data_IF_886064547564
#
_entry.id   IF_886064547564
#
_cell.length_a   1.000
_cell.length_b   1.000
_cell.length_c   1.000
_cell.angle_alpha   90.00
_cell.angle_beta   90.00
_cell.angle_gamma   90.00
#
_symmetry.space_group_name_H-M   'P 1'
#
loop_
_entity.id
_entity.type
_entity.pdbx_description
1 polymer ?
#
# COMPACT_ATOMS: atom_id res chain seq x y z
N UNK A 1 -27.84 -36.93 5.75
CA UNK A 1 -27.92 -35.55 6.90
C UNK A 1 -26.63 -35.37 7.24
N UNK A 2 -25.43 -36.09 7.62
CA UNK A 2 -24.10 -35.54 8.48
C UNK A 2 -22.98 -34.41 7.21
N UNK A 3 -23.54 -34.18 6.20
CA UNK A 3 -22.62 -33.12 5.59
C UNK A 3 -23.51 -31.78 5.61
N UNK A 4 -24.60 -31.56 5.94
CA UNK A 4 -24.89 -30.32 6.04
C UNK A 4 -24.25 -29.42 7.21
N UNK A 5 -23.84 -30.02 8.26
CA UNK A 5 -23.48 -29.69 9.56
C UNK A 5 -22.26 -29.15 9.48
N UNK A 6 -21.54 -29.50 9.43
CA UNK A 6 -20.37 -28.79 9.01
C UNK A 6 -20.15 -28.15 8.36
N UNK A 7 -20.65 -28.03 7.67
CA UNK A 7 -20.60 -26.45 6.69
C UNK A 7 -21.40 -25.60 7.64
N UNK A 8 -22.32 -25.25 8.46
CA UNK A 8 -22.71 -24.56 9.06
C UNK A 8 -22.30 -24.39 9.98
N UNK A 9 -21.20 -25.34 10.57
CA UNK A 9 -20.30 -25.64 12.15
C UNK A 9 -18.90 -24.18 11.46
N UNK A 10 -18.44 -24.60 10.32
CA UNK A 10 -17.51 -23.60 9.46
C UNK A 10 -17.63 -22.11 9.10
N UNK A 11 -19.12 -21.88 9.06
CA UNK A 11 -19.81 -20.47 9.21
C UNK A 11 -19.35 -19.96 10.38
N UNK A 12 -20.26 -20.74 10.94
CA UNK A 12 -20.32 -20.01 12.73
C UNK A 12 -18.92 -19.63 13.53
N UNK A 13 -17.66 -20.16 12.97
CA UNK A 13 -16.90 -19.82 13.74
C UNK A 13 -15.90 -18.47 13.03
N UNK A 14 -16.65 -17.84 11.85
CA UNK A 14 -16.26 -16.81 10.98
C UNK A 14 -17.01 -15.31 11.41
N UNK A 15 -17.91 -15.91 12.55
CA UNK A 15 -19.26 -14.64 13.03
C UNK A 15 -18.90 -13.92 14.24
N UNK A 16 -18.28 -14.24 15.17
CA UNK A 16 -17.78 -13.40 16.32
C UNK A 16 -16.59 -12.90 16.12
N UNK A 17 -16.63 -11.09 15.94
CA UNK A 17 -15.81 -9.73 16.44
C UNK A 17 -15.25 -9.16 14.66
N UNK A 18 -16.08 -8.40 14.62
CA UNK A 18 -15.87 -7.23 13.86
C UNK A 18 -14.84 -7.71 12.61
N UNK A 19 -15.39 -8.63 11.81
CA UNK A 19 -14.52 -8.38 10.01
C UNK A 19 -15.53 -6.84 9.93
N UNK A 20 -14.63 -5.82 9.27
CA UNK A 20 -14.71 -4.84 8.81
C UNK A 20 -16.07 -4.74 7.59
N UNK A 21 -17.67 -4.24 8.00
CA UNK A 21 -18.32 -4.89 6.75
C UNK A 21 -18.40 -4.99 5.28
N UNK A 22 -17.53 -3.77 5.14
CA UNK A 22 -17.28 -3.55 3.50
C UNK A 22 -16.34 -4.86 2.77
N UNK A 23 -15.74 -5.68 3.53
CA UNK A 23 -15.22 -6.34 3.10
C UNK A 23 -16.00 -7.41 2.68
N UNK A 24 -17.22 -7.81 3.16
CA UNK A 24 -17.98 -9.22 3.04
C UNK A 24 -18.66 -8.85 2.01
N UNK A 25 -18.80 -7.29 1.82
CA UNK A 25 -20.00 -6.94 0.43
C UNK A 25 -19.38 -7.45 -1.26
N UNK A 26 -19.48 -8.70 -1.25
CA UNK A 26 -18.86 -9.37 -2.88
C UNK A 26 -19.33 -8.62 -3.95
N UNK A 27 -20.55 -8.10 -4.02
CA UNK A 27 -21.07 -6.75 -4.68
C UNK A 27 -20.23 -5.20 -4.89
N UNK A 28 -19.59 -4.93 -4.30
CA UNK A 28 -18.71 -4.10 -4.53
C UNK A 28 -17.35 -4.54 -5.28
N UNK A 29 -17.44 -4.16 -7.03
CA UNK A 29 -16.65 -4.08 -8.01
C UNK A 29 -15.25 -2.66 -7.35
N UNK A 30 -14.59 -3.02 -7.86
CA UNK A 30 -13.62 -1.33 -7.96
C UNK A 30 -14.38 -0.45 -8.54
N UNK A 31 -15.40 0.11 -7.85
CA UNK A 31 -16.18 1.74 -8.22
C UNK A 31 -16.27 2.44 -7.09
N UNK A 32 -15.46 3.41 -7.82
CA UNK A 32 -15.69 4.90 -7.18
C UNK A 32 -16.48 5.66 -7.63
N UNK A 33 -17.32 6.25 -7.07
CA UNK A 33 -18.52 7.11 -6.98
C UNK A 33 -17.94 8.20 -8.83
N UNK A 34 -16.39 8.60 -8.99
CA UNK A 34 -16.25 8.91 -9.97
C UNK A 34 -15.36 8.27 -10.67
N UNK A 35 -15.18 7.32 -10.92
CA UNK A 35 -14.46 6.36 -11.89
C UNK A 35 -13.85 7.53 -13.06
N UNK A 36 -12.41 7.22 -13.06
CA UNK A 36 -11.68 8.05 -14.49
C UNK A 36 -10.74 7.14 -15.40
N UNK A 37 -10.40 6.78 -16.08
CA UNK A 37 -9.19 6.54 -16.97
C UNK A 37 -8.36 7.53 -17.49
N UNK A 38 -7.25 7.31 -16.88
CA UNK A 38 -6.27 8.38 -17.32
C UNK A 38 -4.39 7.41 -17.54
N UNK A 39 -3.82 8.25 -18.15
CA UNK A 39 -2.36 7.95 -18.65
C UNK A 39 -1.44 8.59 -18.14
N UNK A 40 -0.40 7.78 -17.26
CA UNK A 40 0.51 8.73 -16.69
C UNK A 40 1.52 7.87 -17.26
N UNK A 41 3.33 8.72 -18.09
CA UNK A 41 4.49 8.70 -18.85
C UNK A 41 5.26 9.17 -17.71
N UNK A 42 6.08 8.37 -17.64
CA UNK A 42 7.46 8.19 -16.80
C UNK A 42 8.83 7.81 -17.73
N UNK A 43 9.69 8.78 -17.33
CA UNK A 43 10.91 8.16 -18.00
C UNK A 43 11.08 7.40 -17.35
N UNK A 44 11.89 6.35 -17.85
CA UNK A 44 12.28 5.50 -17.06
C UNK A 44 13.96 5.76 -17.18
N UNK A 45 14.74 6.30 -16.40
CA UNK A 45 15.68 6.88 -16.41
C UNK A 45 17.25 5.81 -17.10
N UNK A 46 16.18 4.69 -16.15
CA UNK A 46 17.31 3.24 -16.06
C UNK A 46 16.10 2.29 -16.39
N UNK A 47 16.31 1.69 -17.56
CA UNK A 47 15.46 0.95 -18.21
C UNK A 47 16.79 -0.57 -17.71
N UNK A 48 16.09 -1.30 -16.62
CA UNK A 48 17.11 -2.29 -16.41
C UNK A 48 17.06 -3.44 -17.33
N UNK A 49 18.71 -3.78 -17.55
CA UNK A 49 19.12 -4.40 -18.89
C UNK A 49 18.34 -6.15 -18.65
N UNK A 50 17.95 -6.05 -19.83
CA UNK A 50 16.91 -7.08 -19.46
C UNK A 50 15.10 -7.24 -19.56
N UNK A 51 15.03 -6.55 -19.68
CA UNK A 51 13.51 -6.16 -19.63
C UNK A 51 12.94 -6.57 -21.30
N UNK A 52 12.61 -7.30 -21.76
CA UNK A 52 11.77 -7.67 -22.88
C UNK A 52 10.41 -7.62 -21.94
N UNK A 53 9.88 -6.66 -21.93
CA UNK A 53 7.98 -6.40 -21.49
C UNK A 53 7.23 -6.72 -22.55
N UNK A 54 6.54 -7.84 -21.78
CA UNK A 54 5.34 -8.05 -22.60
C UNK A 54 4.06 -7.56 -22.96
N UNK A 55 4.02 -7.71 -23.98
CA UNK A 55 2.91 -6.68 -24.71
C UNK A 55 1.87 -6.40 -23.87
N UNK A 56 1.75 -5.04 -23.52
CA UNK A 56 0.75 -4.25 -22.62
C UNK A 56 1.11 -3.22 -21.93
N UNK A 57 2.48 -3.09 -21.81
CA UNK A 57 2.68 -1.27 -21.33
C UNK A 57 3.56 -0.80 -22.16
N UNK A 58 3.41 -0.26 -23.69
CA UNK A 58 3.90 0.28 -24.18
C UNK A 58 4.91 1.10 -24.02
N UNK A 59 6.36 0.68 -24.21
CA UNK A 59 7.85 1.69 -24.24
C UNK A 59 7.69 2.47 -25.06
N UNK A 60 7.28 3.63 -25.61
CA UNK A 60 7.55 4.51 -26.82
C UNK A 60 8.56 5.33 -26.00
N UNK A 61 9.65 5.74 -27.22
CA UNK A 61 10.72 6.83 -27.24
C UNK A 61 11.57 6.57 -25.65
N UNK A 62 11.47 5.37 -25.20
CA UNK A 62 11.92 5.17 -23.94
C UNK A 62 11.45 5.66 -22.59
N UNK A 63 10.09 6.09 -22.55
CA UNK A 63 9.21 6.47 -21.56
C UNK A 63 8.18 5.46 -21.44
N UNK A 64 8.03 4.77 -20.05
CA UNK A 64 7.25 3.92 -19.51
C UNK A 64 5.96 4.40 -19.54
N UNK A 65 5.02 3.67 -20.00
CA UNK A 65 3.28 4.24 -19.79
C UNK A 65 2.62 3.55 -19.00
N UNK A 66 2.19 3.94 -17.94
CA UNK A 66 0.79 3.33 -16.61
C UNK A 66 -0.44 3.73 -17.22
N UNK A 67 -1.36 2.89 -16.87
CA UNK A 67 -2.55 2.89 -16.77
C UNK A 67 -2.70 3.31 -15.48
N UNK A 68 -3.52 4.30 -15.26
CA UNK A 68 -4.08 4.97 -13.93
C UNK A 68 -5.46 4.79 -14.08
N UNK A 69 -6.07 4.55 -13.18
CA UNK A 69 -7.73 4.51 -12.66
C UNK A 69 -8.09 5.19 -11.32
N UNK A 70 -8.53 6.60 -11.86
CA UNK A 70 -8.72 7.25 -10.24
C UNK A 70 -10.23 6.96 -9.60
N UNK A 71 -10.09 6.31 -8.55
CA UNK A 71 -11.24 5.85 -7.94
C UNK A 71 -11.74 6.86 -7.05
N UNK A 72 -11.15 7.95 -6.47
CA UNK A 72 -11.36 9.14 -5.73
C UNK A 72 -10.52 10.55 -6.07
N UNK A 73 -11.40 11.49 -5.69
CA UNK A 73 -10.45 13.04 -6.23
C UNK A 73 -11.60 13.89 -5.70
N UNK A 74 -11.13 13.88 -4.60
CA UNK A 74 -11.80 15.29 -3.34
C UNK A 74 -10.51 16.52 -3.11
N UNK A 75 -11.07 17.39 -2.54
CA UNK A 75 -9.63 18.12 -1.53
C UNK A 75 -8.90 17.51 -0.87
N UNK A 76 -8.17 17.04 -0.80
CA UNK A 76 -7.19 16.63 0.04
C UNK A 76 -7.56 15.08 0.16
N UNK A 77 -8.14 14.42 -0.68
CA UNK A 77 -8.03 12.80 -0.71
C UNK A 77 -8.28 12.66 -2.21
N UNK A 78 -7.42 11.56 -2.31
CA UNK A 78 -7.48 10.56 -3.72
C UNK A 78 -6.99 9.52 -3.54
N UNK A 79 -7.65 8.84 -4.44
CA UNK A 79 -6.92 7.02 -4.76
C UNK A 79 -7.05 6.93 -6.13
N UNK A 80 -6.42 6.37 -6.68
CA UNK A 80 -5.43 6.66 -7.78
C UNK A 80 -4.60 4.66 -7.82
N UNK A 81 -5.58 4.13 -8.42
CA UNK A 81 -4.82 2.29 -8.59
C UNK A 81 -4.20 2.81 -10.30
N UNK A 82 -2.80 1.96 -10.01
CA UNK A 82 -1.57 2.41 -11.28
C UNK A 82 -1.47 0.69 -11.76
N UNK A 83 -1.41 0.14 -13.02
CA UNK A 83 -1.28 -0.98 -13.65
C UNK A 83 -0.06 -1.45 -13.80
N UNK A 84 0.47 -2.02 -13.70
CA UNK A 84 1.95 -2.65 -13.46
C UNK A 84 2.81 -1.96 -13.05
N UNK A 85 2.82 -0.81 -12.37
CA UNK A 85 3.41 0.10 -11.59
C UNK A 85 4.95 -0.89 -11.56
N UNK A 86 4.95 -1.73 -10.74
CA UNK A 86 6.24 -2.76 -10.22
C UNK A 86 6.19 -4.09 -11.54
N UNK A 87 7.47 -4.19 -12.00
CA UNK A 87 7.62 -5.67 -12.54
C UNK A 87 7.60 -6.58 -12.12
N UNK A 88 6.98 -7.50 -12.72
CA UNK A 88 7.05 -9.03 -12.29
C UNK A 88 8.26 -9.66 -11.10
N UNK A 89 9.84 -9.25 -12.38
CA UNK A 89 10.61 -9.38 -11.51
C UNK A 89 11.14 -8.33 -10.90
N UNK A 90 10.50 -7.06 -10.81
CA UNK A 90 10.88 -6.18 -10.08
C UNK A 90 9.95 -6.34 -8.41
N UNK A 91 8.86 -7.02 -8.66
CA UNK A 91 8.44 -7.58 -7.59
C UNK A 91 8.82 -8.98 -6.88
N UNK A 92 9.28 -10.28 -7.68
CA UNK A 92 10.51 -11.28 -7.44
C UNK A 92 11.39 -11.03 -6.57
N UNK A 93 11.90 -9.60 -7.11
CA UNK A 93 13.17 -9.47 -6.30
C UNK A 93 13.23 -8.81 -5.01
N UNK A 94 12.23 -8.14 -4.84
CA UNK A 94 11.92 -7.40 -3.55
C UNK A 94 11.14 -8.61 -2.30
N UNK A 95 10.68 -9.38 -2.92
CA UNK A 95 10.23 -10.25 -1.77
C UNK A 95 10.88 -11.47 -1.50
N UNK A 96 11.97 -11.46 -2.42
CA UNK A 96 13.25 -12.77 -2.26
C UNK A 96 13.97 -11.75 -1.70
N UNK A 97 14.60 -10.39 -1.28
CA UNK A 97 15.01 -9.13 -0.71
C UNK A 97 14.46 -9.74 0.67
N UNK A 98 13.24 -9.32 0.74
CA UNK A 98 12.68 -8.82 2.05
C UNK A 98 12.17 -10.32 2.76
N UNK A 99 11.98 -11.52 2.23
CA UNK A 99 11.95 -12.77 2.53
C UNK A 99 12.71 -13.48 4.08
N UNK A 100 13.93 -13.19 3.95
CA UNK A 100 15.32 -13.72 5.59
C UNK A 100 14.63 -12.76 6.37
N UNK A 101 14.04 -11.24 6.41
CA UNK A 101 13.74 -10.52 7.27
C UNK A 101 12.49 -10.65 7.56
N UNK A 102 11.50 -11.17 7.52
CA UNK A 102 10.17 -11.07 7.90
C UNK A 102 10.24 -11.45 8.77
N UNK A 103 9.70 -10.92 10.05
CA UNK A 103 9.58 -11.49 11.55
C UNK A 103 8.10 -10.73 11.74
N UNK A 104 7.93 -11.88 12.47
CA UNK A 104 6.03 -11.26 13.31
C UNK A 104 6.46 -10.38 14.24
N UNK A 105 6.04 -9.45 14.34
CA UNK A 105 6.19 -8.15 15.00
C UNK A 105 5.90 -8.98 16.30
N UNK A 106 6.83 -9.00 17.59
CA UNK A 106 7.24 -9.51 19.19
C UNK A 106 6.48 -8.17 20.25
N UNK A 107 5.35 -8.39 20.17
CA UNK A 107 4.95 -7.69 21.90
C UNK A 107 4.61 -8.68 22.47
N UNK A 108 5.23 -7.94 24.03
CA UNK A 108 5.86 -8.68 25.09
C UNK A 108 4.38 -8.70 25.31
N UNK A 109 3.67 -9.78 25.32
CA UNK A 109 2.47 -10.48 26.36
C UNK A 109 2.57 -11.77 27.01
N UNK A 110 2.75 -11.38 28.45
CA UNK A 110 2.87 -12.15 29.28
C UNK A 110 1.27 -12.84 29.36
N UNK A 111 1.00 -14.41 29.11
CA UNK A 111 -0.18 -15.05 28.50
C UNK A 111 -0.23 -16.17 27.80
N UNK A 112 -0.64 -17.38 28.38
CA UNK A 112 -0.55 -18.90 27.80
C UNK A 112 -1.12 -19.10 26.77
N UNK A 113 -0.85 -18.16 25.48
CA UNK A 113 -1.81 -17.83 24.44
C UNK A 113 -1.16 -17.72 23.26
N UNK A 114 0.23 -18.16 23.01
CA UNK A 114 1.06 -17.59 22.53
C UNK A 114 1.20 -17.83 21.06
N UNK A 115 0.75 -19.59 20.88
CA UNK A 115 0.77 -19.92 19.86
C UNK A 115 -0.85 -19.85 18.63
N UNK A 116 -1.65 -19.29 19.23
CA UNK A 116 -3.00 -18.48 18.17
C UNK A 116 -2.93 -17.03 18.03
N UNK A 117 -2.05 -16.26 18.99
CA UNK A 117 -1.80 -15.23 18.79
C UNK A 117 -0.26 -14.86 17.66
N UNK A 118 0.48 -15.79 17.43
CA UNK A 118 1.24 -15.72 16.60
C UNK A 118 0.96 -16.36 14.98
N UNK A 119 -0.12 -16.89 14.69
CA UNK A 119 -0.87 -17.23 13.41
C UNK A 119 -1.70 -15.87 12.86
N UNK A 120 -1.84 -14.87 13.60
CA UNK A 120 -2.63 -13.92 13.61
C UNK A 120 -1.89 -12.80 13.18
N UNK A 121 -0.53 -12.31 13.46
CA UNK A 121 0.22 -11.55 13.31
C UNK A 121 0.68 -11.48 11.83
N UNK A 122 0.84 -10.53 11.24
CA UNK A 122 1.55 -10.19 9.40
C UNK A 122 2.53 -10.51 9.64
N UNK A 123 3.65 -10.59 8.94
CA UNK A 123 5.10 -10.72 9.06
C UNK A 123 5.50 -9.61 8.51
N UNK A 124 6.61 -8.76 8.65
CA UNK A 124 6.87 -7.41 7.82
C UNK A 124 8.59 -7.69 7.99
N UNK A 125 9.20 -6.67 7.08
CA UNK A 125 10.39 -6.20 6.78
C UNK A 125 10.56 -5.07 6.57
N UNK A 126 11.79 -4.28 6.47
CA UNK A 126 12.05 -3.06 6.09
C UNK A 126 12.97 -2.88 4.86
N UNK A 127 13.13 -2.36 3.70
CA UNK A 127 14.00 -2.50 2.87
C UNK A 127 14.03 -0.59 2.74
N UNK A 128 15.54 -0.33 2.55
CA UNK A 128 16.20 0.48 3.17
C UNK A 128 16.92 1.13 1.22
N UNK A 129 16.08 2.14 0.45
CA UNK A 129 16.55 1.92 -0.62
C UNK A 129 18.10 3.38 -0.87
N UNK A 130 19.05 2.50 -1.58
CA UNK A 130 20.39 2.86 -1.76
C UNK A 130 20.54 3.85 -2.91
N UNK A 131 20.09 4.84 -2.03
CA UNK A 131 20.08 6.53 -3.58
C UNK A 131 21.58 6.65 -4.03
N UNK A 132 22.57 6.20 -3.55
CA UNK A 132 23.39 6.44 -3.62
C UNK A 132 24.35 5.30 -4.83
N UNK A 133 23.66 4.10 -5.50
CA UNK A 133 23.46 3.44 -6.16
C UNK A 133 22.40 3.35 -7.33
N UNK A 134 23.17 3.64 -8.56
CA UNK A 134 21.99 3.94 -9.94
C UNK A 134 21.40 1.96 -10.04
N UNK A 135 22.02 1.30 -9.30
CA UNK A 135 21.52 -0.68 -9.46
C UNK A 135 20.55 -0.77 -8.57
N UNK A 136 20.41 0.00 -7.45
CA UNK A 136 19.52 -0.59 -6.40
C UNK A 136 18.83 -0.69 -6.87
N UNK A 137 17.59 -2.03 -6.85
CA UNK A 137 16.15 -1.69 -7.07
C UNK A 137 14.94 -1.09 -6.19
N UNK A 138 15.43 -0.98 -5.00
CA UNK A 138 14.84 0.15 -4.33
C UNK A 138 14.41 1.58 -4.78
N UNK A 139 15.76 2.03 -4.92
CA UNK A 139 15.94 3.69 -5.01
C UNK A 139 15.11 3.47 -6.24
N UNK A 140 15.57 2.58 -7.76
CA UNK A 140 14.54 3.09 -8.77
C UNK A 140 13.44 2.70 -8.39
N UNK A 141 12.81 1.81 -7.23
CA UNK A 141 11.25 1.94 -7.12
C UNK A 141 10.67 3.26 -6.47
N UNK A 142 11.61 3.66 -5.89
CA UNK A 142 11.33 4.79 -4.71
C UNK A 142 11.59 6.04 -5.31
N UNK A 143 12.19 6.52 -6.91
CA UNK A 143 12.29 7.81 -7.38
C UNK A 143 11.01 7.28 -8.26
N UNK A 144 10.22 6.69 -8.47
CA UNK A 144 9.35 6.17 -9.49
C UNK A 144 8.12 6.35 -8.68
N UNK A 145 7.90 6.23 -7.05
CA UNK A 145 7.07 6.53 -6.22
C UNK A 145 6.74 7.90 -5.85
N UNK A 146 8.35 8.55 -5.90
CA UNK A 146 8.26 10.23 -5.57
C UNK A 146 8.28 11.02 -6.77
N UNK A 147 8.33 10.72 -8.19
CA UNK A 147 7.75 11.51 -9.69
C UNK A 147 6.43 11.00 -9.43
N UNK A 148 5.76 9.94 -9.34
CA UNK A 148 4.50 9.41 -10.04
C UNK A 148 3.61 10.76 -8.48
N UNK A 149 3.96 10.84 -7.74
CA UNK A 149 3.68 11.39 -6.41
C UNK A 149 3.40 13.22 -6.56
N UNK A 150 4.53 13.88 -7.44
CA UNK A 150 4.77 14.79 -7.41
C UNK A 150 4.55 15.14 -8.98
N UNK A 151 3.65 13.96 -9.76
CA UNK A 151 3.01 14.43 -11.10
C UNK A 151 1.87 14.33 -10.57
N UNK A 152 1.25 14.00 -10.07
CA UNK A 152 -0.35 13.72 -9.31
C UNK A 152 -1.02 14.43 -8.11
N UNK A 153 -0.06 15.50 -7.53
CA UNK A 153 -0.10 15.91 -6.46
C UNK A 153 0.72 17.64 -6.44
N UNK A 154 0.80 18.54 -5.51
CA UNK A 154 1.14 19.65 -5.59
C UNK A 154 2.44 19.74 -4.68
N UNK A 155 2.64 18.48 -4.04
CA UNK A 155 3.77 18.62 -3.07
C UNK A 155 5.25 18.80 -3.15
N UNK A 156 5.84 18.42 -4.15
CA UNK A 156 7.44 19.25 -4.50
C UNK A 156 7.96 18.42 -3.59
N UNK A 157 7.79 17.19 -3.12
CA UNK A 157 8.88 15.88 -2.48
C UNK A 157 9.81 16.08 -2.61
N UNK A 158 10.84 15.99 -2.13
CA UNK A 158 12.44 15.33 -2.17
C UNK A 158 12.18 13.19 -1.79
N UNK A 159 13.08 12.79 -2.56
CA UNK A 159 13.34 11.15 -1.88
C UNK A 159 14.50 10.72 -1.04
N UNK A 160 15.56 12.42 -0.68
CA UNK A 160 16.13 12.49 0.78
C UNK A 160 15.52 11.90 2.09
N UNK A 161 15.89 11.82 3.36
CA UNK A 161 15.02 11.69 4.24
C UNK A 161 13.91 10.67 4.63
N UNK A 162 13.44 10.18 3.94
CA UNK A 162 12.18 9.53 3.50
C UNK A 162 12.38 8.50 4.27
N UNK A 163 11.33 7.81 4.68
CA UNK A 163 10.70 6.22 5.11
C UNK A 163 11.38 5.47 4.25
N UNK A 164 11.97 4.14 5.09
CA UNK A 164 12.22 2.59 4.47
C UNK A 164 10.55 1.95 3.90
N UNK A 165 10.91 1.70 2.77
CA UNK A 165 9.84 0.71 2.67
C UNK A 165 9.31 -0.31 3.15
N UNK A 166 8.18 -0.54 3.71
CA UNK A 166 7.83 -1.09 4.29
C UNK A 166 7.14 -2.58 3.96
N UNK A 167 7.54 -3.97 3.48
CA UNK A 167 6.96 -5.27 3.03
C UNK A 167 6.25 -5.80 3.89
N UNK A 168 5.32 -6.65 4.08
CA UNK A 168 4.26 -7.12 4.44
C UNK A 168 3.78 -8.12 3.81
N UNK A 169 3.64 -9.25 4.83
CA UNK A 169 3.20 -11.30 4.07
C UNK A 169 2.21 -10.80 4.90
N UNK A 170 0.83 -10.96 4.21
CA UNK A 170 -0.51 -11.55 4.86
C UNK A 170 -0.57 -13.17 4.79
N UNK A 171 -1.09 -14.24 5.46
CA UNK A 171 -1.58 -15.49 5.78
C UNK A 171 -2.93 -15.40 5.56
N UNK A 172 -3.87 -16.59 5.48
CA UNK A 172 -4.86 -16.94 5.63
C UNK A 172 -5.70 -16.56 6.82
N UNK A 173 -6.70 -16.06 6.91
CA UNK A 173 -7.01 -15.17 8.28
C UNK A 173 -6.63 -14.03 8.68
N UNK A 174 -5.36 -13.43 8.31
CA UNK A 174 -4.83 -12.18 8.38
C UNK A 174 -4.98 -10.90 7.66
N UNK A 175 -5.64 -9.95 8.07
CA UNK A 175 -6.01 -8.62 7.69
C UNK A 175 -5.12 -7.52 8.34
N UNK A 176 -5.38 -6.15 7.84
CA UNK A 176 -4.95 -5.17 8.30
C UNK A 176 -6.53 -4.18 8.99
N UNK A 177 -6.48 -3.68 9.74
CA UNK A 177 -7.51 -2.66 10.32
C UNK A 177 -7.66 -1.46 9.95
N UNK A 178 -9.01 -0.95 10.01
CA UNK A 178 -9.04 0.63 10.06
C UNK A 178 -8.14 1.24 10.18
N UNK A 179 -7.25 2.00 9.74
CA UNK A 179 -6.59 3.35 10.17
C UNK A 179 -6.51 4.30 9.24
N UNK A 180 -5.68 5.40 9.62
CA UNK A 180 -5.35 6.65 8.85
C UNK A 180 -3.60 6.49 8.52
N UNK A 181 -2.84 6.54 7.48
CA UNK A 181 -1.29 6.35 7.68
C UNK A 181 -0.68 7.84 8.32
N UNK A 182 -1.58 8.78 8.04
CA UNK A 182 -1.14 9.57 9.01
C UNK A 182 -2.32 10.56 9.71
N UNK A 183 -2.18 11.80 9.90
CA UNK A 183 -3.22 12.13 9.97
C UNK A 183 -4.34 12.45 8.97
N UNK A 184 -5.88 11.97 9.37
CA UNK A 184 -7.23 12.29 8.57
C UNK A 184 -8.13 13.23 9.50
N UNK A 185 -7.75 14.06 11.06
CA UNK A 185 -8.96 14.07 11.20
C UNK A 185 -9.47 15.91 10.87
N UNK A 186 -8.92 16.28 9.51
CA UNK A 186 -9.53 17.74 9.19
C UNK A 186 -8.11 18.99 9.46
N UNK A 187 -7.08 18.50 10.54
CA UNK A 187 -6.13 19.26 11.42
C UNK A 187 -5.35 19.95 9.86
N UNK A 188 -4.32 20.77 10.29
CA UNK A 188 -3.62 21.40 9.40
C UNK A 188 -2.38 20.29 9.64
N UNK A 189 -1.84 19.66 8.58
CA UNK A 189 -0.47 19.07 8.47
C UNK A 189 0.42 19.54 9.05
N UNK A 190 1.31 19.15 9.86
CA UNK A 190 2.63 19.27 10.81
C UNK A 190 3.81 18.77 9.99
N UNK A 191 4.98 19.68 10.29
CA UNK A 191 6.23 19.65 9.42
C UNK A 191 6.59 17.93 9.86
N UNK A 192 7.12 17.18 9.00
CA UNK A 192 7.64 16.08 8.57
C UNK A 192 6.47 14.98 8.58
N UNK A 193 5.08 15.15 8.77
CA UNK A 193 3.87 14.52 8.88
C UNK A 193 4.22 13.44 7.35
N UNK A 194 3.57 12.68 7.56
CA UNK A 194 3.14 11.86 6.30
C UNK A 194 2.26 12.43 5.52
N UNK A 195 2.00 12.58 4.13
CA UNK A 195 1.18 13.09 3.26
C UNK A 195 0.19 11.66 1.79
N UNK A 196 1.14 11.22 1.88
CA UNK A 196 0.22 10.49 0.67
C UNK A 196 1.22 9.07 1.24
N UNK A 197 0.42 7.71 0.58
CA UNK A 197 0.85 6.42 0.61
C UNK A 197 0.90 5.53 -1.24
N UNK A 198 2.18 5.05 -1.18
CA UNK A 198 2.08 3.66 -2.33
C UNK A 198 2.02 2.56 -2.02
N UNK A 199 1.10 2.27 -2.01
CA UNK A 199 0.77 0.47 -1.43
C UNK A 199 0.77 -0.48 -2.77
N UNK A 200 2.04 -1.09 -2.86
CA UNK A 200 2.35 -2.15 -4.06
C UNK A 200 1.97 -3.23 -4.12
N UNK A 201 1.26 -3.89 -4.95
CA UNK A 201 0.90 -5.86 -4.79
C UNK A 201 1.73 -6.67 -5.41
N UNK A 202 2.99 -6.99 -4.47
CA UNK A 202 3.98 -7.84 -4.93
C UNK A 202 3.83 -8.99 -5.32
N UNK A 203 2.49 -9.71 -4.81
CA UNK A 203 2.00 -10.31 -4.74
C UNK A 203 0.08 -10.40 -4.36
N UNK A 204 -0.38 -10.86 -4.85
CA UNK A 204 -2.13 -10.93 -4.76
C UNK A 204 -2.60 -12.70 -3.91
N UNK A 205 -3.41 -12.53 -3.38
CA UNK A 205 -4.37 -13.55 -2.68
C UNK A 205 -4.34 -14.22 -3.53
N UNK A 206 -4.88 -15.51 -3.38
CA UNK A 206 -6.26 -16.30 -4.77
C UNK A 206 -7.71 -15.86 -4.30
N UNK A 207 -7.63 -15.85 -3.07
CA UNK A 207 -8.89 -15.48 -2.56
C UNK A 207 -9.19 -14.24 -1.57
N UNK A 208 -9.64 -13.10 -1.30
CA UNK A 208 -9.83 -12.12 -0.23
C UNK A 208 -8.23 -11.39 -0.68
N UNK A 209 -8.60 -10.31 0.86
CA UNK A 209 -6.79 -9.41 0.24
C UNK A 209 -7.08 -8.22 -0.68
N UNK A 210 -8.71 -8.28 -0.64
CA UNK A 210 -9.08 -6.70 -1.02
C UNK A 210 -8.24 -5.46 0.28
N UNK A 211 -8.36 -3.95 -0.61
CA UNK A 211 -8.18 -2.72 0.40
C UNK A 211 -9.49 -2.20 0.02
N UNK A 212 -10.07 -1.86 0.75
CA UNK A 212 -10.71 -1.13 1.20
C UNK A 212 -10.84 0.64 2.05
N UNK A 213 -11.35 1.60 1.62
CA UNK A 213 -11.89 2.94 1.36
C UNK A 213 -12.80 3.25 2.06
N UNK A 214 -13.44 2.63 3.42
CA UNK A 214 -15.28 2.81 3.66
C UNK A 214 -15.65 4.07 3.43
N UNK A 215 -14.90 4.59 4.18
CA UNK A 215 -16.13 6.21 4.31
C UNK A 215 -15.57 7.28 3.09
N UNK A 216 -14.69 6.44 2.11
CA UNK A 216 -15.57 6.73 0.38
C UNK A 216 -16.19 6.18 -0.28
N UNK A 217 -16.55 4.80 0.30
CA UNK A 217 -17.11 3.65 -0.55
C UNK A 217 -16.19 2.87 -1.62
N UNK A 218 -14.95 3.10 -1.16
CA UNK A 218 -14.04 2.72 -2.44
C UNK A 218 -13.58 1.07 -2.21
N UNK A 219 -13.42 0.34 -2.77
CA UNK A 219 -13.16 -1.29 -3.06
C UNK A 219 -11.88 -1.67 -3.83
N UNK A 220 -10.99 -2.01 -3.78
CA UNK A 220 -10.17 -2.68 -4.41
C UNK A 220 -9.56 -4.24 -4.61
N UNK A 221 -10.40 -4.79 -5.64
CA UNK A 221 -9.83 -6.25 -5.40
C UNK A 221 -8.43 -5.95 -6.29
N UNK A 222 -7.19 -6.50 -5.48
CA UNK A 222 -5.75 -5.74 -6.28
C UNK A 222 -5.46 -7.12 -7.36
N UNK A 223 -4.21 -6.27 -8.43
CA UNK A 223 -3.76 -7.32 -9.23
C UNK A 223 -2.28 -7.78 -8.62
N UNK A 224 -1.27 -8.41 -9.03
CA UNK A 224 -0.41 -8.81 -9.35
C UNK A 224 0.39 -7.70 -10.05
N UNK A 225 1.39 -6.77 -9.19
CA UNK A 225 2.03 -5.83 -10.19
C UNK A 225 1.66 -4.40 -10.00
N UNK A 226 0.26 -4.41 -9.29
CA UNK A 226 -0.50 -3.31 -9.04
C UNK A 226 -0.17 -2.11 -8.08
N UNK A 227 -0.37 -0.87 -8.67
CA UNK A 227 -0.19 -0.23 -6.69
C UNK A 227 -1.29 0.73 -6.65
N UNK A 228 -1.54 0.93 -5.27
CA UNK A 228 -2.43 1.65 -4.88
C UNK A 228 -1.90 3.43 -4.85
N UNK A 229 -2.29 4.50 -5.14
CA UNK A 229 -1.85 5.53 -4.37
C UNK A 229 -2.88 6.34 -3.92
N UNK A 230 -3.02 6.93 -2.50
CA UNK A 230 -3.76 7.73 -1.83
C UNK A 230 -2.68 8.88 -1.40
N UNK A 231 -3.40 9.48 -1.19
CA UNK A 231 -3.25 11.06 -0.66
C UNK A 231 -3.71 11.93 0.23
N UNK A 232 -3.38 12.30 1.16
CA UNK A 232 -4.52 12.57 2.44
C UNK A 232 -4.38 14.06 3.10
N UNK A 233 -3.38 14.95 1.76
CA UNK A 233 -3.16 16.17 2.12
C UNK A 233 -3.50 17.53 1.40
N UNK A 234 -4.65 18.38 1.56
CA UNK A 234 -4.94 18.82 -0.15
C UNK A 234 -5.04 20.37 0.21
N UNK A 235 -5.72 21.14 -0.05
CA UNK A 235 -5.24 23.09 -0.46
C UNK A 235 -4.97 23.48 1.03
N UNK A 236 -4.01 24.23 0.55
CA UNK A 236 -3.62 25.25 2.35
C UNK A 236 -2.79 23.66 3.91
N UNK A 237 -2.70 22.90 3.07
CA UNK A 237 -2.02 21.71 3.76
C UNK A 237 -3.24 21.38 4.81
N UNK A 238 -4.45 21.05 4.30
CA UNK A 238 -5.57 20.26 5.40
C UNK A 238 -5.30 19.05 5.05
N UNK A 239 -5.43 18.07 6.14
CA UNK A 239 -5.33 16.82 6.03
C UNK A 239 -6.91 16.44 5.48
N UNK A 240 -7.33 14.97 4.76
CA UNK A 240 -8.54 14.58 4.75
C UNK A 240 -9.16 14.41 6.13
N UNK A 241 -10.48 14.01 5.96
CA UNK A 241 -11.51 14.06 6.91
C UNK A 241 -11.84 12.49 7.10
N UNK A 242 -11.31 11.17 7.02
CA UNK A 242 -11.32 10.26 6.98
C UNK A 242 -12.07 9.09 5.70
N UNK A 243 -11.76 10.27 4.57
CA UNK A 243 -11.69 9.44 3.23
C UNK A 243 -10.70 8.77 2.76
N UNK A 244 -9.42 8.89 3.35
CA UNK A 244 -8.37 7.49 2.81
C UNK A 244 -8.05 6.66 4.02
N UNK A 245 -9.23 7.00 5.26
CA UNK A 245 -9.24 5.79 6.15
C UNK A 245 -9.19 4.54 5.13
N UNK A 246 -8.51 3.66 5.88
CA UNK A 246 -8.70 2.44 5.03
C UNK A 246 -8.00 1.21 5.94
N UNK A 247 -8.44 0.02 5.32
CA UNK A 247 -7.72 -1.49 5.69
C UNK A 247 -7.72 -2.54 4.59
N UNK A 248 -6.83 -3.64 5.06
CA UNK A 248 -6.51 -4.70 4.51
C UNK A 248 -7.56 -5.74 4.65
N UNK A 249 -8.45 -6.57 3.60
CA UNK A 249 -9.33 -7.26 3.95
C UNK A 249 -8.49 -8.92 4.17
N UNK A 250 -9.23 -9.54 5.09
CA UNK A 250 -8.63 -11.25 5.18
C UNK A 250 -8.44 -11.55 4.08
N UNK A 251 -7.03 -12.11 4.14
CA UNK A 251 -6.65 -13.27 3.12
C UNK A 251 -7.75 -14.35 3.55
N UNK A 252 -8.26 -15.16 2.49
CA UNK A 252 -8.79 -16.22 2.64
C UNK A 252 -8.31 -17.62 2.04
N UNK A 253 -7.61 -17.69 1.19
CA UNK A 253 -6.18 -18.73 0.41
C UNK A 253 -5.31 -17.78 -0.40
N UNK A 254 -4.46 -18.69 -0.10
CA UNK A 254 -3.10 -18.54 -0.92
C UNK A 254 -2.59 -17.52 0.29
N UNK A 255 -1.89 -16.10 -0.20
CA UNK A 255 -0.86 -15.36 0.58
C UNK A 255 -0.69 -13.74 -0.60
N UNK A 256 -0.84 -12.61 0.37
CA UNK A 256 -0.68 -11.22 -0.29
C UNK A 256 0.36 -11.03 0.23
N UNK A 257 1.60 -10.35 -0.40
CA UNK A 257 2.73 -9.43 -0.33
C UNK A 257 2.05 -8.29 -0.85
N UNK A 258 2.36 -7.16 -0.12
CA UNK A 258 2.75 -5.90 -0.06
C UNK A 258 3.75 -5.02 0.47
N UNK A 259 4.06 -3.52 -0.55
CA UNK A 259 5.19 -3.03 -0.20
C UNK A 259 4.33 -1.38 -0.42
N UNK A 260 4.87 -0.75 1.03
CA UNK A 260 4.36 0.49 0.69
C UNK A 260 5.15 1.29 1.40
N UNK A 261 5.39 2.40 0.65
CA UNK A 261 6.39 3.69 1.09
C UNK A 261 5.14 5.07 1.45
N UNK A 262 5.48 5.23 2.43
CA UNK A 262 5.17 6.57 2.94
C UNK A 262 5.56 7.75 2.58
N UNK A 263 5.17 8.35 1.94
CA UNK A 263 6.00 10.14 1.93
C UNK A 263 5.83 11.13 2.85
N UNK A 264 6.71 12.06 3.23
CA UNK A 264 6.98 12.64 3.87
C UNK A 264 7.12 14.02 3.78
N UNK A 265 6.22 15.30 3.74
CA UNK A 265 6.73 16.78 3.56
C UNK A 265 7.57 17.25 4.75
N UNK A 266 8.23 18.00 4.00
CA UNK A 266 9.40 18.82 4.91
C UNK A 266 10.06 17.97 5.77
N UNK A 267 10.88 16.64 4.99
CA UNK A 267 12.01 16.08 5.46
C UNK A 267 12.76 16.28 4.53
N UNK A 268 14.24 15.79 4.87
CA UNK A 268 15.12 16.09 3.82
C UNK A 268 16.42 15.25 4.97
N UNK A 269 17.64 14.61 4.34
CA UNK A 269 18.99 14.30 4.48
C UNK A 269 19.33 14.65 5.71
N UNK A 270 19.11 16.03 6.30
CA UNK A 270 19.58 17.11 7.42
C UNK A 270 18.44 16.45 8.19
N UNK A 271 17.07 16.42 8.16
CA UNK A 271 16.07 16.52 8.64
C UNK A 271 15.42 14.92 8.38
N UNK A 272 15.92 14.15 8.57
CA UNK A 272 14.96 12.54 8.42
C UNK A 272 14.15 12.53 8.98
N UNK A 273 13.35 11.50 8.23
CA UNK A 273 11.36 11.18 9.01
C UNK A 273 11.76 10.32 10.34
N UNK A 274 13.47 9.90 11.01
CA UNK A 274 13.08 9.10 11.83
C UNK A 274 13.06 9.63 13.27
N UNK A 275 13.19 10.77 12.76
CA UNK A 275 13.02 12.02 14.38
C UNK A 275 11.77 12.24 14.28
N UNK A 276 10.64 11.81 13.92
CA UNK A 276 9.27 12.26 13.88
C UNK A 276 8.55 10.71 13.88
N UNK A 277 7.30 11.09 14.55
CA UNK A 277 6.13 10.13 14.76
C UNK A 277 5.59 10.31 12.87
N UNK A 278 4.52 9.20 12.89
CA UNK A 278 3.78 9.22 11.39
C UNK A 278 2.98 10.58 11.05
N UNK A 279 2.55 11.63 12.25
CA UNK A 279 2.31 12.20 12.29
C UNK A 279 2.77 13.78 12.06
N UNK A 280 3.99 14.09 12.45
CA UNK A 280 5.18 14.95 12.31
C UNK A 280 5.14 15.39 13.66
N UNK A 281 5.36 14.63 15.14
CA UNK A 281 5.39 14.96 15.97
C UNK A 281 7.12 14.96 16.22
N UNK A 282 7.83 15.38 16.90
CA UNK A 282 9.41 15.26 16.70
C UNK A 282 9.70 13.64 18.22
N UNK A 283 10.06 12.76 17.69
CA UNK A 283 10.50 11.83 18.75
C UNK A 283 11.98 12.08 19.74
#
# INVERSE_FOLDING_TARGET
>A
QRQSTRLRVAKSKLSERHRNQTCLDSSLGTSGPDMKHLQWRARDEYPGRGMEIELGSGVEGGERIFEVTQLLQRNGAQVLVVDKFVSPEESAELMREAEPRLRTATVNEEGDNQAVSNYRRSQAANIIPKYNSEQDLAARVSRRVFAFTNAHTNYSLEVAGQEPFSVIQYLPGQEYRPHCDGSCDGSHHLHAGRVATMLMYLKVADEGGATTFTKSGVLITPRANQAVFFSYMGPHARMDTELTEHSGCPVQDGSKWVMTEWMRAGVSDQDPWSKFDPIGSRL
#
